data_IF_929472561198
#
_entry.id   IF_929472561198
#
_cell.length_a   1.000
_cell.length_b   1.000
_cell.length_c   1.000
_cell.angle_alpha   90.00
_cell.angle_beta   90.00
_cell.angle_gamma   90.00
#
_symmetry.space_group_name_H-M   'P 1'
#
loop_
_entity.id
_entity.type
_entity.pdbx_description
1 polymer ?
#
# COMPACT_ATOMS: atom_id res chain seq x y z
N UNK A 1 -28.24 -38.34 44.00
CA UNK A 1 -27.81 -38.79 45.20
C UNK A 1 -28.69 -39.71 45.70
N UNK A 2 -27.99 -40.17 46.63
CA UNK A 2 -28.63 -41.59 47.54
C UNK A 2 -29.98 -41.77 48.10
N UNK A 3 -30.54 -42.51 48.09
CA UNK A 3 -32.25 -42.40 48.30
C UNK A 3 -31.74 -43.13 49.43
N UNK A 4 -32.45 -42.38 50.86
CA UNK A 4 -32.42 -43.05 52.58
C UNK A 4 -33.57 -43.55 52.84
N UNK A 5 -34.90 -43.66 52.16
CA UNK A 5 -36.10 -43.74 51.78
C UNK A 5 -35.60 -45.54 52.79
N UNK A 6 -34.53 -46.52 52.39
CA UNK A 6 -34.83 -47.55 53.35
C UNK A 6 -34.55 -48.15 55.20
N UNK A 7 -33.75 -46.72 55.60
CA UNK A 7 -33.51 -46.56 56.81
C UNK A 7 -34.31 -46.03 57.70
N UNK A 8 -35.73 -46.12 57.38
CA UNK A 8 -36.78 -45.70 58.23
C UNK A 8 -37.26 -46.66 58.67
N UNK A 9 -37.75 -46.86 60.26
CA UNK A 9 -38.71 -47.55 60.41
C UNK A 9 -39.94 -46.70 60.82
N UNK A 10 -40.94 -46.90 59.99
CA UNK A 10 -42.04 -46.37 60.00
C UNK A 10 -42.74 -46.03 61.32
N UNK A 11 -43.06 -44.69 61.80
CA UNK A 11 -43.19 -44.16 63.17
C UNK A 11 -44.77 -45.07 63.24
N UNK A 12 -44.60 -45.74 64.69
CA UNK A 12 -45.66 -46.48 65.44
C UNK A 12 -45.25 -47.88 66.13
N UNK A 13 -44.08 -48.50 65.09
CA UNK A 13 -43.50 -49.53 65.55
C UNK A 13 -43.36 -49.54 67.05
N UNK A 14 -44.18 -49.86 68.36
CA UNK A 14 -44.24 -50.33 69.59
C UNK A 14 -43.60 -51.60 69.82
N UNK A 15 -42.76 -51.62 70.70
CA UNK A 15 -41.89 -52.93 71.49
C UNK A 15 -40.47 -52.62 71.60
N UNK A 16 -39.73 -52.00 70.87
CA UNK A 16 -38.26 -51.73 71.07
C UNK A 16 -38.16 -50.81 72.07
N UNK A 17 -37.56 -51.20 72.84
CA UNK A 17 -37.22 -50.39 74.10
C UNK A 17 -36.13 -49.13 73.56
N UNK A 18 -36.25 -48.08 73.89
CA UNK A 18 -35.54 -47.39 73.65
C UNK A 18 -33.82 -47.20 74.09
N UNK A 19 -33.04 -46.88 73.08
CA UNK A 19 -31.40 -46.80 73.03
C UNK A 19 -30.83 -46.12 74.84
N UNK A 20 -30.00 -47.06 75.70
CA UNK A 20 -30.05 -46.34 76.91
C UNK A 20 -29.36 -44.90 77.08
N UNK A 21 -30.25 -43.64 77.02
CA UNK A 21 -29.56 -42.30 76.92
C UNK A 21 -30.70 -41.48 76.90
N UNK A 22 -31.57 -41.69 76.75
CA UNK A 22 -32.47 -40.45 76.48
C UNK A 22 -33.64 -40.50 77.26
N UNK A 23 -34.10 -39.50 78.46
CA UNK A 23 -35.08 -39.15 79.15
C UNK A 23 -35.96 -38.19 78.59
N UNK A 24 -37.09 -38.04 78.49
CA UNK A 24 -37.89 -36.63 78.24
C UNK A 24 -38.51 -36.00 78.88
N UNK A 25 -38.04 -34.76 79.43
CA UNK A 25 -38.42 -34.07 80.36
C UNK A 25 -39.94 -33.22 79.50
N UNK A 26 -41.48 -33.63 80.39
CA UNK A 26 -42.43 -33.31 80.28
C UNK A 26 -43.39 -31.93 79.45
N UNK A 27 -42.29 -30.99 79.43
CA UNK A 27 -42.65 -29.58 79.20
C UNK A 27 -42.11 -28.37 77.89
N UNK A 28 -41.11 -29.55 77.07
CA UNK A 28 -40.59 -28.89 75.72
C UNK A 28 -41.06 -29.68 74.88
N UNK A 29 -41.47 -29.64 73.63
CA UNK A 29 -41.53 -30.90 71.92
C UNK A 29 -40.17 -31.11 72.47
N UNK A 30 -40.27 -32.57 72.51
CA UNK A 30 -38.50 -33.26 71.89
C UNK A 30 -38.59 -32.77 70.18
N UNK A 31 -37.33 -31.95 69.98
CA UNK A 31 -36.98 -31.89 68.67
C UNK A 31 -36.87 -33.43 68.56
N UNK A 32 -37.74 -33.79 67.36
CA UNK A 32 -38.27 -35.41 67.19
C UNK A 32 -36.86 -35.55 66.62
N UNK A 33 -36.95 -36.89 65.97
CA UNK A 33 -35.29 -37.68 64.98
C UNK A 33 -35.71 -36.97 63.48
N UNK A 34 -37.17 -36.55 63.37
CA UNK A 34 -37.41 -35.90 61.95
C UNK A 34 -36.94 -35.03 61.78
N UNK A 35 -36.78 -33.83 63.14
CA UNK A 35 -36.34 -32.89 62.57
C UNK A 35 -34.63 -32.49 62.65
N UNK A 36 -34.11 -33.59 63.96
CA UNK A 36 -32.62 -33.48 64.30
C UNK A 36 -32.05 -34.51 62.41
N UNK A 37 -33.12 -35.41 61.62
CA UNK A 37 -32.60 -35.88 60.49
C UNK A 37 -32.46 -34.83 59.36
N UNK A 38 -33.58 -34.06 59.00
CA UNK A 38 -33.82 -32.99 58.26
C UNK A 38 -32.96 -32.26 58.75
N UNK A 39 -32.54 -31.50 59.76
CA UNK A 39 -31.52 -30.50 59.78
C UNK A 39 -29.88 -30.85 59.77
N UNK A 40 -30.03 -32.16 60.10
CA UNK A 40 -28.72 -32.89 59.96
C UNK A 40 -28.27 -33.27 58.91
N UNK A 41 -28.92 -33.38 57.60
CA UNK A 41 -28.64 -33.60 56.55
C UNK A 41 -28.68 -32.70 55.52
N UNK A 42 -29.25 -31.42 56.04
CA UNK A 42 -29.77 -30.23 55.31
C UNK A 42 -27.79 -29.40 55.45
N UNK A 43 -27.28 -29.78 56.82
CA UNK A 43 -26.10 -29.16 57.12
C UNK A 43 -24.96 -29.82 56.59
N UNK A 44 -25.31 -31.11 56.11
CA UNK A 44 -24.12 -32.28 55.83
C UNK A 44 -24.19 -31.49 54.18
N UNK A 45 -25.42 -31.47 53.46
CA UNK A 45 -25.62 -31.02 51.79
C UNK A 45 -25.19 -29.90 51.98
N UNK A 46 -25.40 -28.76 53.03
CA UNK A 46 -24.69 -27.07 52.72
C UNK A 46 -23.01 -27.19 53.02
N UNK A 47 -22.47 -28.18 53.55
CA UNK A 47 -20.84 -28.87 54.21
C UNK A 47 -20.53 -29.36 52.42
N UNK A 48 -20.98 -29.88 52.12
CA UNK A 48 -20.95 -30.40 50.54
C UNK A 48 -20.69 -29.25 49.99
N UNK A 49 -21.56 -28.80 49.85
CA UNK A 49 -21.79 -27.71 48.84
C UNK A 49 -20.89 -26.58 48.87
N UNK A 50 -20.24 -25.96 50.20
CA UNK A 50 -19.29 -25.27 50.58
C UNK A 50 -18.07 -25.76 50.09
N UNK A 51 -17.76 -27.31 50.38
CA UNK A 51 -16.53 -28.00 50.31
C UNK A 51 -16.29 -28.15 48.45
N UNK A 52 -17.48 -28.16 47.52
CA UNK A 52 -17.30 -28.06 46.22
C UNK A 52 -17.29 -26.97 45.91
N UNK A 53 -18.03 -25.94 46.26
CA UNK A 53 -17.49 -24.27 45.80
C UNK A 53 -15.89 -24.10 46.47
N UNK A 54 -15.71 -24.08 47.34
CA UNK A 54 -14.29 -23.86 48.09
C UNK A 54 -13.07 -24.07 46.92
N UNK A 55 -13.13 -25.83 47.24
CA UNK A 55 -12.33 -26.63 45.78
C UNK A 55 -12.36 -26.30 44.29
N UNK A 56 -13.23 -25.37 44.00
CA UNK A 56 -13.27 -25.22 42.87
C UNK A 56 -13.20 -23.57 42.38
N UNK A 57 -12.79 -22.87 43.68
CA UNK A 57 -12.96 -21.51 43.92
C UNK A 57 -11.33 -21.18 44.62
N UNK A 58 -10.60 -22.05 44.93
CA UNK A 58 -9.16 -22.25 45.23
C UNK A 58 -8.70 -21.58 44.55
N UNK A 59 -8.21 -20.39 44.90
CA UNK A 59 -7.36 -19.81 44.15
C UNK A 59 -5.92 -20.04 45.04
N UNK A 60 -5.24 -21.41 44.52
CA UNK A 60 -3.63 -21.53 45.10
C UNK A 60 -3.19 -20.10 45.55
N UNK A 61 -2.30 -20.20 46.33
CA UNK A 61 -1.51 -18.81 46.66
C UNK A 61 0.27 -19.40 46.87
N UNK A 62 0.74 -18.41 46.42
CA UNK A 62 2.52 -18.67 46.89
C UNK A 62 3.32 -18.38 45.51
N UNK A 63 4.58 -18.47 45.66
CA UNK A 63 5.92 -18.16 44.90
C UNK A 63 6.15 -19.54 43.85
N UNK A 64 5.32 -20.60 43.84
CA UNK A 64 5.80 -21.79 43.76
C UNK A 64 4.46 -22.69 43.28
N UNK A 65 4.17 -22.97 41.97
CA UNK A 65 3.12 -23.54 41.26
C UNK A 65 2.83 -24.87 41.71
N UNK A 66 1.69 -25.22 41.73
CA UNK A 66 1.13 -26.75 42.47
C UNK A 66 1.51 -27.75 41.41
N UNK A 67 2.19 -28.79 42.01
CA UNK A 67 3.32 -29.68 41.57
C UNK A 67 2.17 -30.78 40.20
N UNK A 68 0.76 -30.78 40.69
CA UNK A 68 -0.04 -31.52 39.77
C UNK A 68 -1.50 -30.69 39.75
N UNK A 69 -1.22 -29.80 38.58
CA UNK A 69 -2.12 -28.52 38.49
C UNK A 69 -3.42 -29.11 38.04
N UNK A 70 -5.15 -29.37 38.31
CA UNK A 70 -5.64 -29.27 37.17
C UNK A 70 -6.43 -28.59 35.83
N UNK A 71 -6.66 -28.55 34.82
CA UNK A 71 -7.18 -27.77 33.64
C UNK A 71 -8.18 -26.85 34.12
N UNK A 72 -7.93 -25.15 34.09
CA UNK A 72 -8.56 -24.37 34.71
C UNK A 72 -8.40 -24.15 35.74
N UNK A 73 -7.42 -24.73 36.46
CA UNK A 73 -6.80 -24.12 38.14
C UNK A 73 -6.43 -22.93 38.21
N UNK A 74 -7.05 -22.03 39.06
CA UNK A 74 -6.59 -20.52 39.36
C UNK A 74 -5.47 -20.64 40.57
N UNK A 75 -4.53 -19.78 40.08
CA UNK A 75 -3.86 -19.45 40.85
C UNK A 75 -2.97 -18.23 41.17
N UNK A 76 -2.88 -17.60 42.15
CA UNK A 76 -2.01 -16.30 42.43
C UNK A 76 -0.80 -16.14 42.78
N UNK A 77 -0.39 -15.75 41.75
CA UNK A 77 1.58 -15.72 41.81
C UNK A 77 2.07 -15.00 42.51
N UNK A 78 2.59 -15.11 43.54
CA UNK A 78 2.88 -13.97 45.28
C UNK A 78 4.74 -13.06 44.47
N UNK A 79 4.96 -14.13 43.44
CA UNK A 79 6.28 -13.35 42.77
C UNK A 79 6.11 -12.84 41.35
N UNK A 80 5.57 -12.96 40.66
CA UNK A 80 4.71 -12.22 39.55
C UNK A 80 3.30 -11.29 39.60
N UNK A 81 3.53 -11.30 41.38
CA UNK A 81 1.95 -10.76 41.15
C UNK A 81 0.75 -10.62 40.50
N UNK A 82 0.28 -11.97 39.64
CA UNK A 82 -0.44 -12.27 38.94
C UNK A 82 -1.44 -12.94 39.03
N UNK A 83 -3.03 -12.93 38.63
CA UNK A 83 -3.73 -14.05 38.41
C UNK A 83 -3.04 -15.07 37.40
N UNK A 84 -3.18 -16.39 37.75
CA UNK A 84 -3.04 -17.46 36.35
C UNK A 84 -4.05 -18.29 36.36
N UNK A 85 -4.32 -19.07 35.00
CA UNK A 85 -4.59 -20.07 34.83
C UNK A 85 -4.02 -21.13 34.35
N UNK A 86 -4.30 -22.36 34.56
CA UNK A 86 -3.43 -23.59 34.28
C UNK A 86 -3.80 -24.14 33.19
N UNK A 87 -3.18 -24.07 31.49
CA UNK A 87 -3.56 -24.11 30.47
C UNK A 87 -3.38 -25.79 30.47
N UNK A 88 -4.17 -27.11 30.38
CA UNK A 88 -3.67 -28.16 29.98
C UNK A 88 -2.72 -28.69 29.05
N UNK A 89 -3.70 -27.89 27.82
CA UNK A 89 -3.75 -28.26 26.44
C UNK A 89 -2.29 -27.54 26.26
N UNK A 90 -1.84 -26.10 26.54
CA UNK A 90 -0.36 -25.39 26.56
C UNK A 90 0.73 -26.29 27.84
N UNK A 91 0.39 -27.24 28.78
CA UNK A 91 1.10 -27.84 29.68
C UNK A 91 1.97 -26.45 30.90
N UNK A 92 0.80 -25.40 30.66
CA UNK A 92 1.54 -24.48 31.22
C UNK A 92 0.72 -22.95 32.04
N UNK A 93 1.31 -22.38 33.24
CA UNK A 93 0.49 -21.44 33.77
C UNK A 93 0.34 -20.32 32.42
N UNK A 94 -1.05 -19.50 32.34
CA UNK A 94 -0.57 -18.21 31.79
C UNK A 94 -1.81 -17.17 32.39
N UNK A 95 -0.91 -16.02 33.02
CA UNK A 95 -0.97 -14.81 33.57
C UNK A 95 -2.62 -13.93 32.66
N UNK A 96 -3.26 -13.66 33.41
CA UNK A 96 -4.57 -13.20 33.10
C UNK A 96 -4.35 -11.80 32.68
N UNK A 97 -4.35 -11.06 31.52
CA UNK A 97 -4.18 -9.60 31.44
C UNK A 97 -4.99 -8.91 32.86
N UNK A 98 -5.01 -7.67 33.39
CA UNK A 98 -5.50 -6.67 33.89
C UNK A 98 -5.92 -5.33 32.76
N UNK A 99 -6.82 -4.93 33.26
CA UNK A 99 -7.51 -4.04 32.55
C UNK A 99 -6.24 -2.61 32.04
N UNK A 100 -5.51 -2.71 32.90
CA UNK A 100 -4.26 -1.27 33.04
C UNK A 100 -3.44 -1.96 31.92
N UNK A 101 -2.99 -3.16 31.62
CA UNK A 101 -2.09 -4.16 30.96
C UNK A 101 -2.26 -4.06 29.38
N UNK A 102 -3.68 -4.03 29.59
CA UNK A 102 -4.23 -4.20 28.34
C UNK A 102 -5.07 -2.69 28.10
N UNK A 103 -4.62 -1.84 28.50
CA UNK A 103 -5.18 -0.33 28.42
C UNK A 103 -3.50 0.34 27.74
N UNK A 104 -2.33 -0.31 28.25
CA UNK A 104 -1.13 0.30 28.11
C UNK A 104 -0.56 -0.65 26.55
N UNK A 105 -0.91 -1.67 26.58
CA UNK A 105 -0.60 -2.70 25.35
C UNK A 105 -1.54 -1.70 24.28
N UNK A 106 -3.34 -1.89 24.01
CA UNK A 106 -3.16 -1.11 23.38
C UNK A 106 -3.00 0.20 23.18
N UNK A 107 -2.54 1.66 23.73
CA UNK A 107 -2.16 2.21 23.81
C UNK A 107 -0.65 2.44 23.35
N UNK A 108 0.26 1.36 23.10
CA UNK A 108 1.38 1.10 22.81
C UNK A 108 1.80 1.15 21.69
N UNK A 109 2.73 2.34 21.33
CA UNK A 109 2.70 2.86 19.97
C UNK A 109 4.78 2.72 19.64
N UNK A 110 5.34 1.55 20.59
CA UNK A 110 6.43 1.30 20.03
C UNK A 110 6.33 0.33 19.46
N UNK A 111 7.10 0.02 18.24
CA UNK A 111 7.06 -1.24 17.07
C UNK A 111 7.14 -2.31 17.88
N UNK A 112 5.92 -3.20 17.75
CA UNK A 112 5.25 -3.43 16.62
C UNK A 112 4.31 -2.30 16.50
N UNK A 113 3.83 -1.51 17.15
CA UNK A 113 2.54 -0.57 16.60
C UNK A 113 3.03 0.50 16.54
N UNK A 114 3.04 1.02 15.36
CA UNK A 114 3.19 2.25 14.91
C UNK A 114 4.80 2.71 13.94
N UNK A 115 4.70 1.44 13.78
CA UNK A 115 5.60 1.48 12.85
C UNK A 115 6.67 2.31 11.85
N UNK A 116 7.47 3.72 11.87
CA UNK A 116 7.96 4.89 11.17
C UNK A 116 8.27 3.42 9.75
N UNK A 117 8.35 4.75 8.70
CA UNK A 117 8.80 4.46 7.47
C UNK A 117 10.43 4.31 7.53
N UNK A 118 10.91 5.02 8.66
CA UNK A 118 12.47 4.15 9.02
C UNK A 118 12.64 2.63 9.17
N UNK A 119 11.73 2.79 10.12
CA UNK A 119 11.22 1.16 10.52
C UNK A 119 11.03 -0.02 9.45
N UNK A 120 10.32 0.13 8.41
CA UNK A 120 9.49 -0.44 7.33
C UNK A 120 11.18 -0.54 6.36
N UNK A 121 11.90 0.12 6.27
CA UNK A 121 12.96 0.07 5.12
C UNK A 121 11.92 1.35 4.07
N UNK A 122 10.66 2.18 4.39
CA UNK A 122 10.52 2.35 3.49
C UNK A 122 10.99 4.20 3.30
N UNK A 123 11.06 4.63 2.14
CA UNK A 123 12.00 5.72 2.14
C UNK A 123 10.84 7.04 2.68
N UNK A 124 11.20 7.98 3.19
CA UNK A 124 10.82 9.22 4.13
C UNK A 124 10.76 10.32 3.34
N UNK A 125 10.21 10.54 1.91
CA UNK A 125 9.47 11.62 1.48
C UNK A 125 8.65 12.15 1.90
N UNK A 126 8.79 13.48 1.81
CA UNK A 126 7.23 14.56 2.31
C UNK A 126 6.28 13.68 1.61
N UNK A 127 4.40 14.02 1.71
CA UNK A 127 3.39 13.18 1.00
C UNK A 127 3.46 13.99 -0.41
N UNK A 128 3.68 13.46 -1.10
CA UNK A 128 3.58 14.44 -3.18
C UNK A 128 4.93 14.67 -2.75
N UNK A 129 6.25 14.49 -2.49
CA UNK A 129 7.48 14.57 -3.10
C UNK A 129 8.20 13.23 -3.02
N UNK A 130 9.03 12.96 -4.11
CA UNK A 130 10.36 12.07 -4.29
C UNK A 130 11.61 12.99 -3.85
N UNK A 131 12.36 12.75 -3.03
CA UNK A 131 13.38 13.64 -3.04
C UNK A 131 14.47 12.55 -4.26
N UNK A 132 14.98 13.56 -5.20
CA UNK A 132 15.89 12.77 -6.51
C UNK A 132 16.63 12.03 -5.94
N UNK A 133 17.42 11.81 -4.28
CA UNK A 133 18.46 11.00 -3.75
C UNK A 133 17.93 9.39 -4.16
N UNK A 134 16.84 9.35 -3.93
CA UNK A 134 16.05 7.95 -4.27
C UNK A 134 15.93 8.04 -5.34
N UNK A 135 15.87 8.56 -6.16
CA UNK A 135 15.78 7.59 -8.09
C UNK A 135 17.66 7.25 -8.09
N UNK A 136 17.32 6.25 -9.17
CA UNK A 136 18.17 5.24 -9.83
C UNK A 136 19.29 5.77 -10.82
N UNK A 137 18.43 6.88 -11.56
CA UNK A 137 18.59 7.93 -12.22
C UNK A 137 18.00 9.20 -12.40
N UNK A 138 19.25 9.99 -13.36
CA UNK A 138 19.11 11.38 -12.62
C UNK A 138 17.99 12.10 -13.40
N UNK A 139 16.91 13.21 -12.85
CA UNK A 139 16.06 13.83 -13.44
C UNK A 139 16.67 15.30 -13.77
N UNK A 140 15.92 15.65 -15.23
CA UNK A 140 16.43 17.12 -15.97
C UNK A 140 15.97 18.06 -15.05
N UNK A 141 16.88 18.92 -14.72
CA UNK A 141 16.53 19.79 -14.47
C UNK A 141 15.63 21.27 -14.84
N UNK A 142 15.52 21.87 -14.08
CA UNK A 142 14.48 22.86 -15.00
C UNK A 142 15.68 23.84 -16.12
N UNK A 143 16.82 23.91 -15.27
CA UNK A 143 17.37 24.80 -16.70
C UNK A 143 18.23 24.03 -17.75
N UNK A 144 18.39 22.90 -17.30
CA UNK A 144 18.94 21.65 -18.65
C UNK A 144 18.08 21.52 -19.74
N UNK A 145 16.08 21.85 -18.88
CA UNK A 145 15.02 21.83 -19.87
C UNK A 145 14.60 23.15 -20.56
N UNK A 146 15.48 24.28 -20.02
CA UNK A 146 14.77 25.71 -20.46
C UNK A 146 15.99 26.21 -21.67
N UNK A 147 17.55 25.39 -21.06
CA UNK A 147 18.48 24.84 -22.47
C UNK A 147 18.12 24.42 -23.32
N UNK A 148 17.09 23.22 -23.51
CA UNK A 148 16.84 22.38 -24.53
C UNK A 148 15.83 23.13 -24.89
N UNK A 149 14.99 24.08 -24.64
CA UNK A 149 13.97 24.35 -25.18
C UNK A 149 14.18 25.71 -25.74
N UNK A 150 15.56 26.26 -25.79
CA UNK A 150 15.77 27.73 -26.68
C UNK A 150 17.26 26.97 -27.72
N UNK A 151 17.37 25.92 -27.41
CA UNK A 151 18.08 25.26 -28.07
C UNK A 151 18.02 25.38 -29.97
N UNK A 152 18.39 26.12 -30.80
CA UNK A 152 18.31 26.33 -32.28
C UNK A 152 19.39 25.99 -32.69
N UNK A 153 20.48 24.89 -32.31
CA UNK A 153 20.99 23.75 -32.93
C UNK A 153 20.54 23.03 -33.45
N UNK A 154 20.61 22.57 -34.87
CA UNK A 154 20.48 21.39 -35.57
C UNK A 154 20.06 20.31 -34.76
N UNK A 155 18.75 19.86 -34.23
CA UNK A 155 17.49 19.81 -35.14
C UNK A 155 16.47 20.78 -35.22
N UNK A 156 16.85 21.60 -34.47
CA UNK A 156 15.75 23.18 -34.17
C UNK A 156 16.65 24.69 -35.43
N UNK A 157 15.99 24.58 -35.88
CA UNK A 157 16.10 25.58 -36.74
C UNK A 157 16.47 25.77 -38.02
N UNK A 158 16.59 24.20 -38.75
CA UNK A 158 17.11 24.30 -40.39
C UNK A 158 17.20 25.19 -41.00
N UNK A 159 18.31 25.50 -40.98
CA UNK A 159 18.23 26.80 -42.53
C UNK A 159 18.42 25.82 -44.15
N UNK A 160 17.73 26.85 -45.17
CA UNK A 160 17.91 26.14 -46.07
C UNK A 160 19.58 25.88 -47.02
N UNK A 161 20.61 25.83 -46.21
CA UNK A 161 22.01 25.46 -46.35
C UNK A 161 21.52 24.06 -45.89
N UNK A 162 21.21 24.19 -44.33
CA UNK A 162 21.44 22.59 -43.97
C UNK A 162 20.57 21.56 -44.34
N UNK A 163 19.63 21.87 -44.88
CA UNK A 163 18.54 21.14 -45.75
C UNK A 163 18.96 21.05 -47.07
N UNK A 164 20.05 21.72 -48.02
CA UNK A 164 20.18 22.02 -49.68
C UNK A 164 18.93 21.98 -49.96
N UNK A 165 18.23 23.31 -49.54
CA UNK A 165 17.31 23.90 -50.34
C UNK A 165 17.57 24.99 -50.58
N UNK A 166 17.16 25.61 -51.79
CA UNK A 166 17.33 26.66 -52.64
C UNK A 166 16.75 28.15 -51.79
N UNK A 167 17.92 29.21 -51.27
CA UNK A 167 17.50 30.35 -50.87
C UNK A 167 16.15 30.86 -51.87
N UNK A 168 14.81 30.98 -51.06
CA UNK A 168 13.88 31.84 -51.24
C UNK A 168 14.19 33.13 -51.53
N UNK A 169 14.78 34.35 -50.67
CA UNK A 169 15.52 35.42 -51.17
C UNK A 169 16.31 35.94 -52.31
N UNK A 170 16.31 35.02 -52.79
CA UNK A 170 17.28 35.09 -53.94
C UNK A 170 18.58 34.65 -53.61
N UNK A 171 19.79 34.20 -55.09
CA UNK A 171 21.01 34.15 -54.94
C UNK A 171 21.16 33.17 -56.58
N UNK A 172 22.81 33.15 -56.48
CA UNK A 172 23.38 32.47 -58.27
C UNK A 172 22.97 31.10 -57.98
N UNK A 173 21.96 30.39 -58.73
CA UNK A 173 21.82 29.03 -58.99
C UNK A 173 23.09 28.91 -60.04
N UNK A 174 24.09 27.91 -59.94
CA UNK A 174 25.02 27.64 -60.75
C UNK A 174 24.93 25.84 -61.25
N UNK A 175 24.90 25.86 -62.32
CA UNK A 175 25.13 24.20 -62.79
C UNK A 175 23.90 24.38 -64.10
N UNK A 176 23.30 23.23 -64.23
CA UNK A 176 22.75 22.81 -65.38
C UNK A 176 21.11 22.57 -64.45
N UNK A 177 20.22 23.75 -64.54
CA UNK A 177 18.78 23.95 -64.13
C UNK A 177 17.74 23.34 -65.33
N UNK A 178 17.31 21.81 -64.81
CA UNK A 178 16.68 21.06 -65.63
C UNK A 178 15.27 21.80 -65.56
N UNK A 179 14.41 22.18 -66.59
CA UNK A 179 12.81 23.07 -66.72
C UNK A 179 12.04 22.20 -67.67
N UNK A 180 12.21 20.87 -67.30
CA UNK A 180 11.69 19.91 -68.67
C UNK A 180 10.24 20.02 -68.56
N UNK A 181 9.40 20.38 -67.05
CA UNK A 181 8.01 20.57 -67.09
C UNK A 181 7.71 22.00 -66.51
N UNK A 182 8.52 23.16 -66.75
CA UNK A 182 7.85 24.64 -66.24
C UNK A 182 8.38 25.38 -67.33
N UNK A 183 7.39 26.11 -67.98
CA UNK A 183 8.00 26.98 -68.60
C UNK A 183 7.79 28.43 -68.42
N UNK A 184 8.88 29.34 -68.70
CA UNK A 184 8.96 30.70 -68.14
C UNK A 184 8.40 31.76 -69.19
N UNK A 185 7.98 31.98 -68.18
CA UNK A 185 7.20 33.49 -67.94
C UNK A 185 7.94 34.96 -68.16
N UNK A 186 7.50 35.84 -68.89
CA UNK A 186 7.76 37.15 -68.52
C UNK A 186 9.58 36.97 -68.41
N UNK A 187 9.94 36.74 -69.60
CA UNK A 187 11.33 36.67 -69.62
C UNK A 187 11.45 38.04 -70.59
N UNK A 188 12.07 39.03 -69.97
CA UNK A 188 13.11 40.41 -70.34
C UNK A 188 13.97 39.79 -70.70
N UNK A 189 14.30 39.90 -72.15
CA UNK A 189 15.37 40.28 -72.79
C UNK A 189 15.52 41.35 -73.58
N UNK A 190 16.80 41.91 -74.02
CA UNK A 190 16.93 43.05 -74.13
C UNK A 190 16.60 43.21 -76.12
N UNK A 191 15.34 44.38 -76.22
CA UNK A 191 14.80 44.56 -77.60
C UNK A 191 16.16 44.94 -78.77
N UNK A 192 16.58 44.91 -79.72
CA UNK A 192 17.43 45.17 -80.63
C UNK A 192 16.77 45.54 -81.88
N UNK A 193 17.08 46.47 -82.45
CA UNK A 193 17.01 46.91 -84.25
C UNK A 193 17.98 45.78 -84.87
N UNK A 194 18.53 45.71 -84.53
CA UNK A 194 19.90 45.15 -84.91
C UNK A 194 20.99 44.26 -84.33
N UNK A 195 21.86 42.72 -84.58
CA UNK A 195 22.03 41.99 -84.24
C UNK A 195 23.86 42.64 -83.23
N UNK A 196 23.74 42.47 -82.01
CA UNK A 196 25.33 42.94 -81.05
C UNK A 196 26.11 42.70 -82.10
N UNK A 197 26.68 43.78 -82.05
CA UNK A 197 28.55 43.84 -82.42
C UNK A 197 29.46 42.68 -82.44
N UNK A 198 28.93 42.62 -80.52
CA UNK A 198 29.89 41.63 -79.79
C UNK A 198 29.43 40.94 -78.57
N UNK A 199 28.37 40.15 -79.31
CA UNK A 199 27.35 39.24 -78.28
C UNK A 199 28.29 38.60 -77.66
N UNK A 200 27.93 37.96 -76.30
CA UNK A 200 28.48 36.75 -75.66
C UNK A 200 27.55 35.49 -75.80
N UNK A 201 28.78 34.67 -75.24
CA UNK A 201 27.90 33.40 -75.48
C UNK A 201 27.10 33.16 -74.93
N UNK A 202 25.32 32.75 -75.10
CA UNK A 202 24.20 32.19 -74.64
C UNK A 202 23.20 33.81 -74.19
N UNK A 203 23.68 34.91 -74.89
CA UNK A 203 22.83 35.59 -74.92
C UNK A 203 22.11 35.54 -75.73
N UNK A 204 20.61 36.08 -75.42
CA UNK A 204 19.25 36.00 -76.29
C UNK A 204 18.97 37.34 -76.35
N UNK A 205 18.66 37.96 -77.57
CA UNK A 205 17.90 39.05 -77.83
C UNK A 205 16.75 38.67 -78.55
N UNK A 206 16.15 40.00 -78.69
CA UNK A 206 14.60 39.73 -79.72
C UNK A 206 14.98 40.97 -80.82
N UNK A 207 14.80 40.03 -81.72
CA UNK A 207 14.94 41.78 -83.31
C UNK A 207 13.80 42.00 -83.61
N UNK A 208 13.68 43.24 -83.03
CA UNK A 208 12.78 44.61 -83.25
C UNK A 208 12.31 44.67 -84.93
N UNK A 209 12.96 44.97 -85.83
CA UNK A 209 12.93 45.02 -87.47
C UNK A 209 12.48 43.61 -88.33
N UNK A 210 13.22 42.64 -87.48
CA UNK A 210 12.41 41.41 -88.21
C UNK A 210 10.99 40.55 -87.08
N UNK A 211 10.77 40.95 -86.18
CA UNK A 211 10.15 40.24 -85.13
C UNK A 211 10.40 38.67 -84.78
N UNK A 212 11.73 38.75 -84.82
CA UNK A 212 12.53 37.06 -84.33
C UNK A 212 13.07 37.24 -83.31
N UNK A 213 13.37 35.99 -82.55
CA UNK A 213 14.21 35.74 -81.70
C UNK A 213 15.60 35.31 -81.90
N UNK A 214 16.72 35.65 -81.33
CA UNK A 214 18.04 35.50 -81.56
C UNK A 214 18.76 35.05 -80.85
N UNK A 215 19.79 33.90 -80.78
CA UNK A 215 21.09 33.90 -80.03
C UNK A 215 22.34 33.78 -80.44
N UNK A 216 23.16 33.76 -79.39
CA UNK A 216 24.70 34.06 -80.12
C UNK A 216 24.81 31.95 -79.51
N UNK A 217 25.72 31.70 -80.23
CA UNK A 217 25.89 30.06 -79.79
C UNK A 217 27.72 29.75 -79.54
N UNK A 218 28.13 31.49 -79.61
CA UNK A 218 29.58 31.71 -79.27
C UNK A 218 30.63 31.67 -80.75
N UNK A 219 29.87 31.07 -81.77
CA UNK A 219 30.44 31.72 -83.33
C UNK A 219 29.74 32.24 -84.16
N UNK A 220 28.57 31.93 -83.91
CA UNK A 220 27.65 32.97 -84.97
C UNK A 220 26.47 33.08 -84.36
N UNK A 221 25.25 34.42 -84.99
CA UNK A 221 23.97 34.69 -84.22
C UNK A 221 23.03 33.18 -84.75
N UNK A 222 22.21 33.05 -84.64
CA UNK A 222 21.14 31.62 -83.99
C UNK A 222 19.74 32.72 -84.80
N UNK A 223 18.94 32.47 -85.40
CA UNK A 223 17.97 32.59 -84.87
C UNK A 223 17.00 31.39 -85.17
N UNK A 224 15.69 31.60 -83.87
CA UNK A 224 14.92 30.62 -83.22
C UNK A 224 13.92 30.37 -83.88
N UNK A 225 13.56 29.44 -84.64
CA UNK A 225 12.12 29.07 -85.06
C UNK A 225 11.54 29.33 -84.34
N UNK A 226 10.11 29.84 -84.46
CA UNK A 226 8.77 30.17 -83.53
C UNK A 226 8.50 28.96 -84.10
N UNK A 227 7.79 27.99 -82.81
CA UNK A 227 6.92 27.26 -82.91
C UNK A 227 5.54 27.18 -83.00
#
# INVERSE_FOLDING_TARGET
MADYTTYLPTWGSTGVAPPSGYAYAGEEQPVDAFDNFVVYNQNEDIKYLVGLTNDRLESGLGSSYPASPENGELFWNTGTQTLELYDDAATMWKGLAFDADLTAHATDTANPHSVTAAQAGAIEDATGTVDETHLSFDTATQAELDAHATDTANPHNTDATQVGALPIVGGTMSGKIDMSQFDICNVVVDPLAADPTEPTQGQIWFRTDTGTWHGYNGTSTVQFSTV
#
